data_IF_631119428927
#
_entry.id   IF_631119428927
#
_cell.length_a   1.000
_cell.length_b   1.000
_cell.length_c   1.000
_cell.angle_alpha   90.00
_cell.angle_beta   90.00
_cell.angle_gamma   90.00
#
_symmetry.space_group_name_H-M   'P 1'
#
loop_
_entity.id
_entity.type
_entity.pdbx_description
1 polymer ?
#
# COMPACT_ATOMS: atom_id res chain seq x y z
N UNK A 1 5.82 -58.02 29.46
CA UNK A 1 4.53 -57.27 28.83
C UNK A 1 4.56 -55.97 28.34
N UNK A 2 4.81 -55.92 27.11
CA UNK A 2 5.10 -54.60 26.56
C UNK A 2 4.46 -54.43 24.73
N UNK A 3 3.22 -55.72 25.44
CA UNK A 3 2.79 -55.99 23.51
C UNK A 3 1.10 -55.29 23.43
N UNK A 4 0.58 -54.50 24.18
CA UNK A 4 -0.38 -53.17 24.16
C UNK A 4 0.30 -52.29 23.70
N UNK A 5 0.32 -51.90 22.39
CA UNK A 5 0.74 -50.55 21.58
C UNK A 5 -0.93 -49.91 22.01
N UNK A 6 -0.33 -48.47 22.37
CA UNK A 6 -1.66 -47.63 23.18
C UNK A 6 -2.39 -47.18 21.97
N UNK A 7 -3.19 -47.74 22.30
CA UNK A 7 -4.40 -48.15 21.35
C UNK A 7 -4.23 -46.42 21.07
N UNK A 8 -4.17 -46.06 19.25
CA UNK A 8 -4.17 -44.47 19.36
C UNK A 8 -5.40 -44.20 19.33
N UNK A 9 -5.41 -43.68 20.16
CA UNK A 9 -6.92 -42.64 21.09
C UNK A 9 -7.18 -41.47 20.06
N UNK A 10 -8.32 -41.79 18.94
CA UNK A 10 -7.97 -40.63 17.90
C UNK A 10 -7.47 -39.45 17.85
N UNK A 11 -6.49 -39.15 17.54
CA UNK A 11 -5.64 -37.70 17.33
C UNK A 11 -6.45 -37.19 16.97
N UNK A 12 -7.23 -36.21 18.06
CA UNK A 12 -8.20 -35.30 17.09
C UNK A 12 -7.65 -34.33 16.46
N UNK A 13 -8.38 -34.21 15.21
CA UNK A 13 -8.17 -33.73 14.05
C UNK A 13 -8.54 -32.34 13.70
N UNK A 14 -8.04 -31.44 12.97
CA UNK A 14 -8.88 -30.61 12.45
C UNK A 14 -9.58 -31.02 11.30
N UNK A 15 -11.11 -29.94 11.64
CA UNK A 15 -12.23 -30.98 10.44
C UNK A 15 -12.46 -29.65 9.91
N UNK A 16 -11.31 -28.19 9.30
CA UNK A 16 -12.37 -26.76 8.70
C UNK A 16 -13.29 -26.47 8.55
N UNK A 17 -14.36 -26.90 9.82
CA UNK A 17 -15.44 -26.82 10.15
C UNK A 17 -15.63 -25.98 11.58
N UNK A 18 -14.11 -26.01 12.47
CA UNK A 18 -14.01 -25.52 13.44
C UNK A 18 -14.45 -23.75 13.83
N UNK A 19 -15.22 -23.32 14.66
CA UNK A 19 -15.59 -21.99 14.94
C UNK A 19 -14.70 -20.84 14.16
N UNK A 20 -12.79 -21.30 14.82
CA UNK A 20 -11.37 -20.63 14.85
C UNK A 20 -11.01 -20.48 13.21
N UNK A 21 -11.49 -21.52 12.46
CA UNK A 21 -11.30 -21.89 10.69
C UNK A 21 -12.24 -21.04 10.08
N UNK A 22 -13.47 -21.08 10.72
CA UNK A 22 -14.58 -20.26 9.74
C UNK A 22 -14.02 -18.75 10.11
N UNK A 23 -13.76 -18.25 11.07
CA UNK A 23 -13.80 -16.90 11.55
C UNK A 23 -12.80 -16.44 10.61
N UNK A 24 -11.47 -17.50 10.51
CA UNK A 24 -10.13 -17.09 10.03
C UNK A 24 -10.38 -16.44 8.40
N UNK A 25 -11.06 -17.91 7.88
CA UNK A 25 -11.35 -17.75 6.24
C UNK A 25 -12.45 -16.69 5.80
N UNK A 26 -13.02 -16.66 7.30
CA UNK A 26 -14.25 -14.85 6.52
C UNK A 26 -13.52 -13.91 6.53
N UNK A 27 -12.27 -13.91 7.64
CA UNK A 27 -12.11 -12.35 7.73
C UNK A 27 -10.88 -12.28 6.52
N UNK A 28 -10.13 -13.38 6.22
CA UNK A 28 -9.06 -12.94 4.99
C UNK A 28 -10.20 -13.45 4.02
N UNK A 29 -11.20 -13.99 3.83
CA UNK A 29 -11.92 -13.86 2.21
C UNK A 29 -12.60 -12.60 2.09
N UNK A 30 -13.15 -12.36 3.44
CA UNK A 30 -13.59 -10.83 2.99
C UNK A 30 -12.84 -9.82 2.60
N UNK A 31 -12.09 -9.63 3.43
CA UNK A 31 -10.92 -8.79 3.10
C UNK A 31 -10.05 -8.97 1.59
N UNK A 32 -9.29 -10.10 1.20
CA UNK A 32 -9.04 -9.88 0.04
C UNK A 32 -10.62 -10.21 -0.82
N UNK A 33 -11.26 -10.07 -0.76
CA UNK A 33 -12.79 -9.80 -1.58
C UNK A 33 -13.03 -8.00 -1.68
N UNK A 34 -12.78 -7.55 -0.35
CA UNK A 34 -13.09 -5.51 -0.47
C UNK A 34 -11.42 -5.10 -1.25
N UNK A 35 -10.32 -6.04 -0.95
CA UNK A 35 -9.37 -5.25 -1.88
C UNK A 35 -9.24 -5.70 -3.22
N UNK A 36 -9.77 -6.75 -3.83
CA UNK A 36 -10.32 -6.59 -5.23
C UNK A 36 -11.06 -5.57 -6.07
N UNK A 37 -12.31 -5.62 -4.93
CA UNK A 37 -13.24 -4.82 -5.02
C UNK A 37 -12.72 -3.56 -5.38
N UNK A 38 -12.26 -2.89 -4.40
CA UNK A 38 -11.42 -1.62 -4.43
C UNK A 38 -10.49 -1.55 -5.82
N UNK A 39 -9.47 -2.41 -5.97
CA UNK A 39 -8.26 -2.74 -6.88
C UNK A 39 -9.21 -2.81 -8.54
N UNK A 40 -10.16 -3.07 -8.76
CA UNK A 40 -10.88 -3.46 -9.76
C UNK A 40 -12.28 -1.28 -9.89
N UNK A 41 -12.18 -1.53 -8.93
CA UNK A 41 -13.23 -0.07 -8.91
C UNK A 41 -11.74 1.19 -9.08
N UNK A 42 -10.99 1.18 -8.85
CA UNK A 42 -10.03 1.97 -8.90
C UNK A 42 -9.82 2.02 -10.27
N UNK A 43 -8.87 0.74 -10.74
CA UNK A 43 -9.01 0.94 -12.11
C UNK A 43 -9.64 1.34 -13.66
N UNK A 44 -11.33 0.89 -13.08
CA UNK A 44 -12.17 1.36 -14.16
C UNK A 44 -12.09 2.59 -13.68
N UNK A 45 -12.37 3.70 -12.87
CA UNK A 45 -12.23 4.80 -12.17
C UNK A 45 -11.24 5.96 -12.98
N UNK A 46 -9.89 5.07 -13.01
CA UNK A 46 -8.91 6.12 -13.37
C UNK A 46 -8.39 5.46 -15.56
N UNK A 47 -8.95 4.36 -15.62
CA UNK A 47 -9.13 4.42 -17.19
C UNK A 47 -10.07 5.28 -18.03
N UNK A 48 -11.37 5.51 -17.01
CA UNK A 48 -12.37 6.65 -17.61
C UNK A 48 -11.81 7.87 -17.89
N UNK A 49 -11.18 8.29 -16.77
CA UNK A 49 -10.40 10.04 -16.61
C UNK A 49 -8.91 9.73 -17.98
N UNK A 50 -8.34 9.04 -18.11
CA UNK A 50 -7.05 8.73 -19.05
C UNK A 50 -7.85 8.55 -20.27
N UNK A 51 -9.30 8.52 -20.84
CA UNK A 51 -9.56 8.48 -22.17
C UNK A 51 -10.43 9.70 -22.75
N UNK A 52 -10.76 10.48 -21.15
CA UNK A 52 -11.58 12.11 -21.13
C UNK A 52 -10.37 13.28 -21.33
N UNK A 53 -9.31 12.59 -21.41
CA UNK A 53 -7.80 13.44 -21.11
C UNK A 53 -7.29 13.47 -22.26
N UNK A 54 -7.66 13.92 -24.05
CA UNK A 54 -7.09 13.68 -25.03
C UNK A 54 -5.58 13.99 -24.88
N UNK A 55 -4.14 12.53 -25.29
CA UNK A 55 -3.09 13.64 -25.17
C UNK A 55 -2.59 14.66 -25.81
N UNK A 56 -3.29 15.42 -26.71
CA UNK A 56 -2.88 17.03 -27.89
C UNK A 56 -3.11 17.79 -26.44
N UNK A 57 -3.98 17.91 -25.66
CA UNK A 57 -4.54 19.38 -24.85
C UNK A 57 -3.30 19.48 -23.51
N UNK A 58 -3.08 18.47 -22.95
CA UNK A 58 -1.88 18.94 -22.01
C UNK A 58 -0.54 19.43 -22.14
N UNK A 59 -0.24 19.57 -23.48
CA UNK A 59 0.88 20.10 -23.65
C UNK A 59 1.03 21.40 -24.28
N UNK A 60 -0.15 21.76 -24.37
CA UNK A 60 -0.62 23.45 -25.06
C UNK A 60 -1.40 23.64 -23.57
N UNK A 61 -2.11 23.30 -22.55
CA UNK A 61 -2.81 23.99 -21.33
C UNK A 61 -1.58 24.09 -20.22
N UNK A 62 -0.27 23.49 -19.99
CA UNK A 62 0.39 23.73 -19.23
C UNK A 62 1.39 24.88 -19.74
N UNK A 63 1.76 25.18 -20.73
CA UNK A 63 1.70 25.99 -21.25
C UNK A 63 1.51 27.57 -21.20
N UNK A 64 0.59 27.81 -21.29
CA UNK A 64 -0.35 28.64 -21.11
C UNK A 64 -0.75 29.60 -19.60
N UNK A 65 0.01 29.45 -18.85
CA UNK A 65 -0.66 30.84 -18.30
C UNK A 65 0.94 30.83 -17.15
N UNK A 66 1.75 31.55 -17.92
CA UNK A 66 3.02 32.24 -17.34
C UNK A 66 3.19 33.66 -18.08
N UNK A 67 2.31 34.50 -18.31
CA UNK A 67 2.64 35.43 -19.12
C UNK A 67 1.70 37.01 -18.81
N UNK A 68 1.90 37.63 -18.02
CA UNK A 68 1.53 39.21 -18.52
C UNK A 68 1.98 39.82 -16.60
N UNK A 69 3.11 40.46 -16.85
CA UNK A 69 3.10 41.91 -17.36
C UNK A 69 4.27 42.39 -17.44
N UNK A 70 3.77 42.97 -18.76
CA UNK A 70 4.55 44.36 -19.10
C UNK A 70 5.76 44.05 -20.22
N UNK A 71 5.62 44.69 -21.79
CA UNK A 71 6.42 45.62 -22.53
C UNK A 71 7.00 44.69 -23.55
N UNK A 72 7.39 45.82 -24.51
CA UNK A 72 7.02 45.69 -25.79
C UNK A 72 7.54 44.96 -27.14
N UNK A 73 6.84 43.80 -27.85
CA UNK A 73 7.64 44.14 -29.00
C UNK A 73 8.61 44.57 -30.13
N UNK A 74 9.28 43.16 -30.85
CA UNK A 74 10.21 43.32 -31.76
C UNK A 74 10.16 42.27 -32.32
N UNK A 75 9.65 42.34 -33.84
CA UNK A 75 9.65 40.95 -34.68
C UNK A 75 10.97 40.83 -35.54
N UNK A 76 11.62 39.76 -35.47
CA UNK A 76 12.40 39.62 -36.45
C UNK A 76 12.03 37.52 -36.45
N UNK A 77 11.27 36.89 -37.20
CA UNK A 77 12.08 35.69 -38.06
C UNK A 77 12.84 34.21 -37.60
N UNK A 78 12.44 33.07 -37.53
CA UNK A 78 12.93 32.17 -37.71
C UNK A 78 14.24 32.31 -37.92
N UNK A 79 14.65 30.89 -36.47
CA UNK A 79 15.21 29.90 -36.85
C UNK A 79 14.56 28.66 -35.61
N UNK A 80 14.11 27.34 -35.91
CA UNK A 80 13.90 26.34 -35.60
C UNK A 80 15.51 25.52 -34.93
N UNK A 81 15.36 25.97 -33.69
CA UNK A 81 16.28 25.34 -32.36
C UNK A 81 15.16 25.05 -30.86
N UNK A 82 14.86 23.88 -31.50
CA UNK A 82 14.15 23.96 -29.91
C UNK A 82 14.95 23.39 -28.85
N UNK A 83 15.05 25.11 -28.07
CA UNK A 83 15.82 24.73 -26.54
C UNK A 83 14.85 24.67 -25.92
N UNK A 84 14.25 23.07 -25.69
CA UNK A 84 13.73 22.74 -24.59
C UNK A 84 13.86 23.50 -23.43
N UNK A 85 13.41 24.40 -22.67
CA UNK A 85 13.89 25.33 -21.72
C UNK A 85 13.51 24.05 -20.59
N UNK A 86 14.68 23.08 -20.50
CA UNK A 86 14.71 21.93 -19.00
C UNK A 86 14.57 23.67 -17.91
N UNK A 87 13.01 23.74 -17.81
CA UNK A 87 13.18 24.09 -16.17
C UNK A 87 13.04 23.19 -15.39
N UNK A 88 14.32 22.56 -14.69
CA UNK A 88 14.94 21.44 -13.98
C UNK A 88 13.70 21.92 -12.79
N UNK A 89 12.52 21.40 -12.52
CA UNK A 89 11.98 21.14 -11.08
C UNK A 89 12.29 19.71 -10.79
N UNK A 90 12.83 19.43 -9.79
CA UNK A 90 13.63 18.20 -9.47
C UNK A 90 12.81 17.12 -9.03
N UNK A 91 11.44 17.40 -10.02
CA UNK A 91 9.89 16.51 -9.63
C UNK A 91 10.21 15.58 -10.76
N UNK A 92 9.96 14.26 -10.91
CA UNK A 92 9.88 13.69 -11.97
C UNK A 92 8.60 13.32 -12.47
N UNK A 93 7.42 13.28 -11.09
CA UNK A 93 6.30 13.26 -11.38
C UNK A 93 5.32 14.13 -10.27
N UNK A 94 4.48 14.77 -11.00
CA UNK A 94 3.28 15.48 -10.35
C UNK A 94 1.83 14.90 -10.13
N UNK A 95 1.14 14.60 -9.00
CA UNK A 95 -0.08 13.88 -9.29
C UNK A 95 -0.97 14.07 -8.36
N UNK A 96 -2.11 14.31 -9.03
CA UNK A 96 -3.24 14.87 -8.41
C UNK A 96 -4.33 13.62 -7.71
N UNK A 97 -4.66 14.03 -6.57
CA UNK A 97 -5.84 12.85 -5.79
C UNK A 97 -6.79 13.20 -4.80
N UNK A 98 -7.70 12.77 -5.40
CA UNK A 98 -9.16 13.06 -4.06
C UNK A 98 -9.56 11.69 -3.47
N UNK A 99 -10.15 11.81 -2.75
CA UNK A 99 -10.28 11.27 -1.47
C UNK A 99 -11.64 10.71 -1.78
N UNK A 100 -12.34 9.14 -1.53
CA UNK A 100 -13.34 8.46 -2.49
C UNK A 100 -13.86 7.78 -0.75
N UNK A 101 -15.00 7.91 -0.74
CA UNK A 101 -15.93 7.50 0.24
C UNK A 101 -15.53 5.75 0.34
N UNK A 102 -15.74 5.33 -0.84
CA UNK A 102 -15.09 3.37 -0.82
C UNK A 102 -13.65 3.45 -0.57
N UNK A 103 -13.07 4.01 -0.99
CA UNK A 103 -11.32 3.75 -0.83
C UNK A 103 -11.30 4.28 1.03
N UNK A 104 -12.37 5.11 1.70
CA UNK A 104 -12.34 5.19 2.68
C UNK A 104 -12.23 4.06 3.48
N UNK A 105 -13.64 3.55 3.18
CA UNK A 105 -14.34 2.47 3.96
C UNK A 105 -12.88 0.84 3.90
N UNK A 106 -12.99 0.81 2.94
CA UNK A 106 -11.47 -0.44 2.30
C UNK A 106 -10.22 -0.19 3.22
N UNK A 107 -9.84 1.16 3.30
CA UNK A 107 -8.83 1.38 4.43
C UNK A 107 -9.12 1.15 5.94
N UNK A 108 -10.32 1.52 6.03
CA UNK A 108 -10.93 1.16 7.25
C UNK A 108 -11.12 -0.48 7.87
N UNK A 109 -11.71 -1.17 6.37
CA UNK A 109 -11.73 -2.63 6.97
C UNK A 109 -10.18 -2.76 7.06
N UNK A 110 -9.22 -2.76 6.79
CA UNK A 110 -7.73 -3.08 7.10
C UNK A 110 -7.48 -2.82 8.70
N UNK A 111 -7.86 -1.82 9.03
CA UNK A 111 -7.60 -1.37 10.06
C UNK A 111 -8.74 -2.41 11.36
N UNK A 112 -10.03 -2.59 11.09
CA UNK A 112 -10.50 -3.42 11.82
C UNK A 112 -9.82 -4.62 11.75
N UNK A 113 -9.82 -5.75 10.32
CA UNK A 113 -9.28 -6.67 10.14
C UNK A 113 -7.96 -6.92 11.47
N UNK A 114 -7.27 -5.59 11.33
CA UNK A 114 -5.75 -5.86 12.12
C UNK A 114 -6.22 -5.76 13.82
N UNK A 115 -7.18 -4.89 14.41
CA UNK A 115 -7.75 -5.37 15.62
C UNK A 115 -8.25 -6.55 16.07
N UNK A 116 -9.14 -7.20 14.48
CA UNK A 116 -9.39 -8.67 15.02
C UNK A 116 -8.47 -9.77 15.30
N UNK A 117 -7.81 -9.36 14.09
CA UNK A 117 -6.63 -10.65 14.57
C UNK A 117 -5.66 -10.69 16.12
N UNK A 118 -5.39 -9.12 16.61
CA UNK A 118 -5.38 -9.20 17.62
C UNK A 118 -5.98 -9.60 18.32
N UNK A 119 -6.89 -9.63 18.63
CA UNK A 119 -7.95 -10.11 19.77
C UNK A 119 -8.12 -11.77 19.55
N UNK A 120 -8.08 -11.99 18.14
CA UNK A 120 -8.07 -13.25 18.10
C UNK A 120 -6.83 -14.32 18.70
N UNK A 121 -5.88 -13.51 18.35
CA UNK A 121 -4.16 -13.95 19.31
C UNK A 121 -4.42 -14.10 20.75
N UNK A 122 -5.53 -12.95 21.31
CA UNK A 122 -5.49 -13.01 22.65
C UNK A 122 -6.79 -13.95 23.24
N UNK A 123 -7.72 -14.19 22.37
CA UNK A 123 -8.76 -15.24 23.00
C UNK A 123 -7.68 -16.59 22.49
N UNK A 124 -6.98 -17.34 22.04
CA UNK A 124 -6.21 -18.42 21.72
C UNK A 124 -5.10 -18.36 23.18
N UNK A 125 -4.52 -17.23 23.49
CA UNK A 125 -3.87 -17.35 24.63
C UNK A 125 -4.76 -17.76 25.72
N UNK A 126 -5.55 -16.44 25.87
CA UNK A 126 -6.97 -16.83 26.93
C UNK A 126 -7.06 -18.30 27.28
N UNK A 127 -7.42 -19.23 26.33
CA UNK A 127 -7.76 -20.42 25.93
C UNK A 127 -7.13 -21.37 26.43
N UNK A 128 -5.74 -21.23 25.68
CA UNK A 128 -4.57 -21.69 26.85
C UNK A 128 -4.42 -21.78 27.91
N UNK A 129 -4.49 -20.41 28.51
CA UNK A 129 -4.20 -20.30 30.47
C UNK A 129 -5.55 -20.99 30.63
N UNK A 130 -6.65 -21.28 30.31
CA UNK A 130 -7.51 -21.47 31.05
C UNK A 130 -8.68 -20.15 31.30
N UNK A 131 -8.17 -19.08 31.00
CA UNK A 131 -8.83 -18.25 31.20
C UNK A 131 -10.52 -18.33 30.79
N UNK A 132 -10.80 -18.69 29.62
CA UNK A 132 -12.49 -18.68 29.39
C UNK A 132 -12.92 -19.43 29.86
N UNK A 133 -14.09 -19.51 30.39
CA UNK A 133 -15.34 -20.09 31.03
C UNK A 133 -15.52 -21.68 29.84
N UNK A 134 -14.64 -22.87 30.71
CA UNK A 134 -14.44 -24.22 30.32
C UNK A 134 -13.13 -24.74 31.17
N UNK A 135 -12.82 -25.77 30.93
CA UNK A 135 -11.52 -26.53 30.92
C UNK A 135 -10.56 -25.63 30.00
N UNK A 136 -9.47 -25.84 30.52
CA UNK A 136 -8.20 -25.47 29.82
C UNK A 136 -8.12 -26.24 28.07
N UNK A 137 -7.84 -25.23 27.28
CA UNK A 137 -7.90 -25.90 25.68
C UNK A 137 -9.23 -26.07 25.15
N UNK A 138 -10.21 -26.00 25.96
CA UNK A 138 -11.64 -25.59 25.25
C UNK A 138 -12.01 -25.53 24.13
N UNK A 139 -10.75 -24.73 23.21
CA UNK A 139 -10.96 -24.77 21.33
C UNK A 139 -10.30 -25.62 20.75
N UNK A 140 -9.87 -26.39 21.45
CA UNK A 140 -8.74 -27.62 20.57
C UNK A 140 -9.11 -28.97 21.25
N UNK A 141 -10.49 -29.00 21.67
CA UNK A 141 -10.86 -30.54 22.17
C UNK A 141 -10.09 -31.05 22.97
N UNK A 142 -9.54 -30.51 24.13
CA UNK A 142 -8.61 -30.90 25.29
C UNK A 142 -7.63 -31.07 25.22
N UNK A 143 -6.91 -30.64 23.02
CA UNK A 143 -5.34 -30.96 22.87
C UNK A 143 -4.09 -30.16 22.85
N UNK A 144 -3.27 -30.18 23.89
CA UNK A 144 -2.40 -29.05 23.94
C UNK A 144 -1.46 -29.36 22.46
N UNK A 145 -1.36 -30.20 21.71
CA UNK A 145 -0.98 -30.21 20.19
C UNK A 145 -1.52 -29.23 19.32
N UNK A 146 -2.63 -29.74 19.13
CA UNK A 146 -3.50 -28.42 18.47
C UNK A 146 -3.99 -27.31 18.90
N UNK A 147 -3.69 -27.00 20.34
CA UNK A 147 -3.43 -25.27 20.73
C UNK A 147 -2.61 -25.13 20.07
N UNK A 148 -1.32 -25.32 20.05
CA UNK A 148 -0.07 -25.05 19.83
C UNK A 148 -0.06 -24.82 18.53
N UNK A 149 -0.43 -25.93 17.64
CA UNK A 149 -0.53 -25.75 15.75
C UNK A 149 -1.13 -24.57 15.68
N UNK A 150 -2.14 -24.45 15.99
CA UNK A 150 -3.01 -23.12 15.74
C UNK A 150 -2.59 -21.28 16.48
N UNK A 151 -2.04 -21.56 16.84
CA UNK A 151 -1.52 -20.54 18.22
C UNK A 151 0.03 -19.99 16.71
N UNK A 152 0.75 -20.94 16.50
CA UNK A 152 1.71 -21.13 15.92
C UNK A 152 1.00 -20.24 14.48
N UNK A 153 0.20 -21.15 13.56
CA UNK A 153 -0.18 -20.17 12.87
C UNK A 153 -0.91 -19.21 12.43
N UNK A 154 -1.78 -18.92 13.37
CA UNK A 154 -2.45 -17.57 13.36
C UNK A 154 -1.26 -16.43 14.27
N UNK A 155 -0.03 -16.76 14.71
CA UNK A 155 0.72 -15.91 14.91
C UNK A 155 1.73 -15.63 13.73
N UNK A 156 2.19 -16.57 13.09
CA UNK A 156 2.51 -16.00 11.65
C UNK A 156 1.86 -15.73 11.11
N UNK A 157 0.81 -15.78 10.61
CA UNK A 157 -0.24 -14.96 9.48
C UNK A 157 -0.31 -13.44 10.29
N UNK A 158 -0.56 -13.28 11.62
CA UNK A 158 -0.41 -11.94 11.76
C UNK A 158 0.92 -10.97 12.11
N UNK A 159 1.83 -11.94 12.58
CA UNK A 159 3.04 -11.39 12.00
C UNK A 159 3.40 -10.80 10.40
N UNK A 160 2.77 -11.92 9.40
CA UNK A 160 3.30 -11.79 8.15
C UNK A 160 2.28 -10.36 7.44
N UNK A 161 1.08 -10.38 7.81
CA UNK A 161 0.03 -9.01 7.95
C UNK A 161 0.31 -7.61 8.21
N UNK A 162 1.19 -7.61 9.41
CA UNK A 162 1.67 -6.55 10.14
C UNK A 162 3.09 -5.96 9.38
N UNK A 163 3.90 -7.05 9.06
CA UNK A 163 5.12 -6.45 7.97
C UNK A 163 4.38 -6.04 6.94
N UNK A 164 3.77 -6.87 6.08
CA UNK A 164 2.95 -5.88 5.11
C UNK A 164 2.57 -4.88 4.89
N UNK A 165 1.34 -4.63 6.16
CA UNK A 165 0.89 -2.89 6.36
C UNK A 165 1.83 -2.18 6.90
N UNK A 166 2.98 -2.60 7.70
CA UNK A 166 4.03 -1.60 7.60
C UNK A 166 5.10 -1.45 6.53
N UNK A 167 5.41 -2.11 6.06
CA UNK A 167 6.25 -1.83 4.45
C UNK A 167 5.38 -0.71 3.96
N UNK A 168 3.87 -1.31 3.41
CA UNK A 168 3.02 -0.63 2.78
C UNK A 168 2.36 0.80 3.54
N UNK A 169 2.77 0.76 5.11
CA UNK A 169 2.26 1.89 5.40
C UNK A 169 2.09 3.61 4.36
N UNK A 170 3.44 4.01 3.68
CA UNK A 170 3.75 5.42 3.23
C UNK A 170 2.81 5.16 2.19
N UNK A 171 2.47 4.27 1.49
CA UNK A 171 1.77 3.86 0.28
C UNK A 171 0.39 3.99 0.35
N UNK A 172 -0.07 3.03 1.44
CA UNK A 172 -1.62 3.10 1.73
C UNK A 172 -2.22 3.57 1.65
N UNK A 173 -2.42 5.10 2.34
CA UNK A 173 -3.09 6.03 1.85
C UNK A 173 -3.46 6.72 0.92
N UNK A 174 -2.40 6.56 -0.22
CA UNK A 174 -2.38 6.87 -1.04
C UNK A 174 -3.27 5.56 -2.40
N UNK A 175 -2.92 4.76 -1.90
CA UNK A 175 -3.44 3.05 -2.95
C UNK A 175 -4.65 3.85 -2.63
N UNK A 176 -5.41 3.67 -1.49
CA UNK A 176 -7.10 4.08 -1.49
C UNK A 176 -7.37 5.39 -2.05
N UNK A 177 -6.70 6.47 -2.37
CA UNK A 177 -7.08 7.57 -2.97
C UNK A 177 -7.41 6.91 -4.77
N UNK A 178 -8.10 8.00 -5.62
CA UNK A 178 -8.10 7.89 -6.74
C UNK A 178 -7.21 9.07 -6.98
N UNK A 179 -6.67 8.79 -8.38
CA UNK A 179 -5.44 9.74 -8.89
C UNK A 179 -6.59 10.85 -9.86
N UNK A 180 -6.69 12.01 -9.62
CA UNK A 180 -7.09 12.91 -10.28
C UNK A 180 -6.49 14.21 -11.09
N UNK A 181 -7.04 15.03 -12.25
CA UNK A 181 -6.72 16.49 -12.22
C UNK A 181 -6.23 16.63 -11.43
N UNK A 182 -4.71 17.77 -11.54
CA UNK A 182 -4.29 18.46 -10.28
C UNK A 182 -5.02 20.06 -10.05
N UNK A 183 -6.07 19.99 -10.89
CA UNK A 183 -6.84 21.11 -10.48
C UNK A 183 -8.00 20.67 -9.88
N UNK A 184 -8.15 19.74 -9.58
CA UNK A 184 -9.51 18.74 -9.12
C UNK A 184 -9.61 18.29 -7.98
N UNK A 185 -7.79 18.17 -7.91
CA UNK A 185 -7.58 16.92 -6.50
C UNK A 185 -7.43 17.80 -5.30
N UNK A 186 -7.96 17.40 -4.04
CA UNK A 186 -7.69 17.62 -3.25
C UNK A 186 -6.17 17.54 -2.38
N UNK A 187 -5.12 16.86 -2.70
CA UNK A 187 -4.09 16.14 -2.17
C UNK A 187 -2.70 16.28 -3.57
N UNK A 188 -2.10 16.84 -3.46
CA UNK A 188 -0.70 16.30 -4.34
C UNK A 188 0.29 15.48 -4.22
N UNK A 189 0.97 14.53 -4.74
CA UNK A 189 1.35 13.80 -4.72
C UNK A 189 2.66 14.13 -4.99
N UNK A 190 3.96 14.23 -4.75
CA UNK A 190 5.47 14.78 -5.16
C UNK A 190 6.37 13.57 -5.30
N UNK A 191 6.75 12.91 -6.65
CA UNK A 191 7.22 12.02 -6.75
C UNK A 191 8.56 12.32 -6.98
N UNK A 192 9.69 12.09 -6.08
CA UNK A 192 11.09 12.28 -6.19
C UNK A 192 11.75 10.95 -6.33
N UNK A 193 12.65 10.91 -7.45
CA UNK A 193 13.52 9.89 -7.55
C UNK A 193 14.72 10.06 -6.42
N UNK A 194 15.06 8.90 -5.84
CA UNK A 194 16.47 8.81 -4.92
C UNK A 194 17.43 8.47 -5.70
N UNK A 195 18.39 9.33 -6.20
CA UNK A 195 19.37 8.47 -6.20
C UNK A 195 20.07 7.93 -5.55
N UNK A 196 20.87 6.31 -5.49
CA UNK A 196 21.04 5.86 -4.17
C UNK A 196 22.41 6.43 -4.25
N UNK A 197 23.38 7.06 -2.67
CA UNK A 197 24.52 7.73 -2.33
C UNK A 197 25.93 6.37 -2.69
N UNK A 198 26.34 5.66 -3.06
CA UNK A 198 26.73 4.07 -3.27
C UNK A 198 28.38 4.97 -3.09
N UNK A 199 28.68 4.43 -1.12
CA UNK A 199 29.31 5.25 -0.61
C UNK A 199 30.95 4.28 -0.58
N UNK A 200 30.92 2.43 -1.34
CA UNK A 200 31.54 2.05 -1.37
C UNK A 200 32.06 1.45 -2.89
N UNK A 201 32.43 1.45 -3.81
CA UNK A 201 32.51 0.92 -4.71
C UNK A 201 33.29 -0.28 -4.74
N UNK A 202 33.23 -1.55 -3.89
CA UNK A 202 34.09 -3.04 -4.05
C UNK A 202 33.33 -3.75 -4.85
N UNK A 203 34.39 -4.31 -5.76
CA UNK A 203 34.00 -5.01 -7.21
C UNK A 203 33.87 -6.02 -6.66
N UNK A 204 33.32 -6.72 -5.22
CA UNK A 204 33.49 -8.38 -5.09
C UNK A 204 32.04 -9.11 -5.69
N UNK A 205 32.41 -10.09 -6.46
CA UNK A 205 30.84 -10.96 -7.46
C UNK A 205 30.05 -11.02 -6.65
N UNK A 206 30.12 -11.37 -5.06
CA UNK A 206 28.76 -11.29 -3.88
C UNK A 206 28.08 -10.06 -3.97
N UNK A 207 28.54 -8.56 -3.63
CA UNK A 207 27.90 -7.43 -3.85
C UNK A 207 27.57 -7.13 -4.75
N UNK A 208 27.86 -7.25 -6.15
CA UNK A 208 27.25 -7.36 -7.20
C UNK A 208 25.97 -7.93 -7.76
N UNK A 209 25.94 -9.43 -6.98
CA UNK A 209 24.76 -9.88 -6.90
C UNK A 209 23.89 -9.84 -5.63
N UNK A 210 23.95 -9.05 -4.12
CA UNK A 210 23.67 -8.41 -3.25
C UNK A 210 23.00 -7.41 -4.29
N UNK A 211 23.52 -6.48 -4.99
CA UNK A 211 22.70 -5.26 -5.79
C UNK A 211 21.98 -5.74 -6.69
N UNK A 212 22.20 -6.82 -7.32
CA UNK A 212 21.15 -6.90 -8.48
C UNK A 212 19.97 -7.49 -7.84
N UNK A 213 19.66 -8.39 -6.37
CA UNK A 213 18.54 -8.57 -6.09
C UNK A 213 18.03 -7.50 -4.89
N UNK A 214 18.94 -6.21 -4.73
CA UNK A 214 18.64 -5.12 -4.19
C UNK A 214 17.51 -4.27 -4.99
N UNK A 215 18.50 -4.17 -5.85
CA UNK A 215 17.94 -3.73 -7.40
C UNK A 215 16.55 -3.77 -7.61
N UNK A 216 16.64 -5.34 -7.82
CA UNK A 216 14.80 -5.91 -8.13
C UNK A 216 14.18 -5.52 -6.92
N UNK A 217 13.93 -6.03 -5.83
CA UNK A 217 13.66 -5.41 -4.68
C UNK A 217 12.85 -3.95 -4.61
N UNK A 218 13.86 -2.97 -4.73
CA UNK A 218 13.94 -1.47 -4.89
C UNK A 218 12.61 -1.11 -5.95
N UNK A 219 13.21 -2.17 -7.01
CA UNK A 219 12.26 -1.41 -8.24
C UNK A 219 11.27 -2.17 -8.16
N UNK A 220 10.60 -3.53 -7.49
CA UNK A 220 9.42 -3.82 -7.00
C UNK A 220 8.21 -3.88 -5.87
N UNK A 221 9.22 -3.10 -5.15
CA UNK A 221 8.81 -1.94 -3.68
C UNK A 221 8.22 -0.92 -4.27
N UNK A 222 8.61 -0.07 -5.16
CA UNK A 222 9.41 0.63 -5.81
C UNK A 222 9.88 2.30 -4.86
N UNK A 223 10.17 1.06 -3.79
CA UNK A 223 11.47 2.29 -2.72
C UNK A 223 12.55 3.34 -3.12
N UNK A 224 12.61 3.13 -4.32
CA UNK A 224 13.43 3.92 -5.25
C UNK A 224 13.22 5.69 -5.35
N UNK A 225 11.99 5.52 -4.57
CA UNK A 225 10.80 6.70 -5.33
C UNK A 225 10.72 7.64 -3.77
N UNK A 226 11.07 8.74 -3.40
CA UNK A 226 10.69 9.11 -2.44
C UNK A 226 9.23 9.96 -2.61
N UNK A 227 8.25 9.34 -2.14
CA UNK A 227 6.66 10.07 -2.13
C UNK A 227 6.39 10.88 -1.32
N UNK A 228 6.09 12.27 -1.52
CA UNK A 228 5.42 13.68 -0.45
C UNK A 228 4.49 13.59 -0.96
N UNK A 229 3.07 13.47 -0.27
CA UNK A 229 2.00 14.21 -0.19
C UNK A 229 1.64 15.10 0.69
N UNK A 230 1.33 16.41 0.11
CA UNK A 230 0.63 17.62 0.49
C UNK A 230 -0.81 17.98 0.16
N UNK A 231 -1.42 18.28 1.17
CA UNK A 231 -3.26 19.21 0.76
C UNK A 231 -2.26 20.02 -0.32
N UNK A 232 -3.35 20.32 -1.20
CA UNK A 232 -3.33 21.85 -1.85
C UNK A 232 -4.29 23.25 -1.18
N UNK A 233 -3.79 24.00 -1.41
CA UNK A 233 -4.14 25.30 -0.37
C UNK A 233 -4.51 25.66 -1.55
N UNK A 234 -5.43 27.02 -0.92
CA UNK A 234 -5.76 27.76 -2.26
C UNK A 234 -5.86 29.44 -1.42
N UNK A 235 -5.09 30.18 -1.93
CA UNK A 235 -4.87 31.24 -1.79
C UNK A 235 -6.01 32.64 -1.57
N UNK A 236 -6.45 33.45 -0.69
CA UNK A 236 -7.34 34.45 -1.38
C UNK A 236 -7.73 35.13 -2.39
N UNK A 237 -6.55 34.96 -3.46
CA UNK A 237 -6.65 35.23 -4.76
C UNK A 237 -7.42 33.96 -5.87
N UNK A 238 -7.58 32.77 -5.39
CA UNK A 238 -7.85 31.50 -6.00
C UNK A 238 -7.16 30.72 -6.18
N UNK A 239 -5.97 31.30 -6.25
CA UNK A 239 -4.82 30.32 -6.83
C UNK A 239 -4.35 29.64 -6.00
N UNK A 240 -4.41 28.11 -6.87
CA UNK A 240 -4.05 26.83 -5.76
C UNK A 240 -2.31 26.62 -5.32
N UNK A 241 -2.04 26.55 -5.02
CA UNK A 241 -0.40 26.24 -4.33
C UNK A 241 -0.06 25.11 -3.32
N UNK A 242 0.62 24.41 -2.93
CA UNK A 242 1.53 23.30 -2.24
C UNK A 242 2.71 23.86 -1.83
N UNK A 243 2.71 23.82 -0.11
CA UNK A 243 4.17 24.06 0.45
C UNK A 243 4.95 22.47 0.10
N UNK A 244 5.73 22.73 -0.58
CA UNK A 244 6.91 21.15 -0.36
C UNK A 244 8.08 21.80 0.29
N UNK A 245 8.80 20.75 1.10
CA UNK A 245 9.76 20.77 2.18
C UNK A 245 10.67 19.93 1.80
#
# INVERSE_FOLDING_TARGET
MWLDCPNRVDQAAFTFTEPLWVVLYTLIGLQTALLLAWVTYKHSKEQRLQLEIPADDVSEKMAVNYDSTGSPKRERSLSSDATRVDASLPFDRLRGYRDDMFGNTALGSLAVTSVTLVVLLAVITADYYGSLPGSSFSLTHGSTNLSAIIFILVWYLTVLWFVSLTVMRTRLRNFFRIEALLIEGTWIQVEQTVVPMVLLNDESRLLRLVHHYEDKLKHLFGWHVHVTTTPLCQTAQERLYFNYQ
#
